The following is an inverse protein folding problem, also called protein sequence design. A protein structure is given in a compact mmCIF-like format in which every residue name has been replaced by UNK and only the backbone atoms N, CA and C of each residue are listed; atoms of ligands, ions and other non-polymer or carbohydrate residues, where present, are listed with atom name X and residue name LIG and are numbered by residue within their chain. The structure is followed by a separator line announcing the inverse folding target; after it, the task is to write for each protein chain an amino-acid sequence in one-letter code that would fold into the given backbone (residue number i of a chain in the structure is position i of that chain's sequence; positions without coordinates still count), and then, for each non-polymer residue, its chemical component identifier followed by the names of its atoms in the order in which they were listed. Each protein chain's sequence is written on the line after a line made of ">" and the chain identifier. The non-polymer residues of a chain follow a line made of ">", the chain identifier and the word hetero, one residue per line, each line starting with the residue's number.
data_IF_816081726638
#
_entry.id   IF_816081726638
#
_cell.length_a   1.000
_cell.length_b   1.000
_cell.length_c   1.000
_cell.angle_alpha   90.00
_cell.angle_beta   90.00
_cell.angle_gamma   90.00
#
_symmetry.space_group_name_H-M   'P 1'
#
loop_
_entity.id
_entity.type
_entity.pdbx_description
1 polymer ?
#
# COMPACT_ATOMS: atom_id res chain seq x y z
N UNK A 1 8.32 19.28 8.17
CA UNK A 1 9.29 18.13 8.04
C UNK A 1 10.09 18.11 6.91
N UNK A 2 11.25 17.61 6.76
CA UNK A 2 12.11 18.18 5.66
C UNK A 2 11.30 16.35 4.69
N UNK A 3 11.09 16.67 3.41
CA UNK A 3 10.53 15.67 2.54
C UNK A 3 11.38 14.32 2.58
N UNK A 4 12.51 14.17 2.68
CA UNK A 4 13.04 13.20 3.39
C UNK A 4 12.71 12.42 4.70
N UNK A 5 12.18 12.89 5.75
CA UNK A 5 11.28 12.80 6.66
C UNK A 5 9.85 12.06 6.55
N UNK A 6 9.11 12.73 5.68
CA UNK A 6 7.92 12.31 5.14
C UNK A 6 7.78 10.67 4.00
N UNK A 7 7.35 9.71 5.24
CA UNK A 7 7.11 8.07 4.40
C UNK A 7 5.33 8.05 3.98
N UNK A 8 5.62 7.98 2.04
CA UNK A 8 4.22 7.51 1.62
C UNK A 8 4.49 5.70 1.36
N UNK A 9 2.84 5.43 1.73
CA UNK A 9 2.67 4.42 1.26
C UNK A 9 2.04 4.38 0.01
N UNK A 10 2.58 4.22 -1.14
CA UNK A 10 1.60 3.59 -2.02
C UNK A 10 1.09 2.25 -2.55
N UNK A 11 0.02 2.42 -1.97
CA UNK A 11 -1.39 1.99 -2.24
C UNK A 11 -2.13 0.98 -3.46
N UNK A 12 -1.61 0.16 -4.32
CA UNK A 12 -2.12 -0.37 -5.55
C UNK A 12 -2.24 -1.32 -6.05
N UNK A 13 -2.84 -1.31 -6.68
CA UNK A 13 -2.71 -3.56 -7.40
C UNK A 13 -1.81 -3.56 -7.99
N UNK A 14 -1.51 -4.49 -7.77
CA UNK A 14 0.11 -5.61 -8.00
C UNK A 14 -0.47 -6.46 -9.33
N UNK A 15 -1.76 -6.97 -9.65
CA UNK A 15 -2.20 -7.78 -10.55
C UNK A 15 -0.86 -8.25 -12.07
N UNK A 16 -0.59 -7.34 -12.61
CA UNK A 16 0.27 -6.98 -13.58
C UNK A 16 1.06 -6.68 -13.92
N UNK A 17 2.35 -6.80 -14.74
CA UNK A 17 3.17 -5.95 -15.60
C UNK A 17 3.03 -4.34 -16.07
N UNK A 18 1.81 -4.25 -16.04
CA UNK A 18 1.88 -3.08 -16.62
C UNK A 18 1.69 -1.94 -15.09
N UNK A 19 0.40 -2.64 -13.93
CA UNK A 19 0.73 -2.13 -13.10
C UNK A 19 1.25 -1.73 -12.34
N UNK A 20 2.70 -2.81 -12.06
CA UNK A 20 3.28 -2.63 -11.85
C UNK A 20 4.66 -1.64 -11.89
N UNK A 21 4.54 -1.86 -13.25
CA UNK A 21 5.86 -0.69 -13.36
C UNK A 21 5.08 0.83 -13.09
N UNK A 22 3.59 1.02 -13.61
CA UNK A 22 2.90 2.04 -13.61
C UNK A 22 3.73 2.66 -12.00
N UNK A 23 3.05 1.95 -11.31
CA UNK A 23 3.84 2.58 -9.50
C UNK A 23 5.06 2.17 -9.25
N UNK A 24 5.85 1.33 -9.60
CA UNK A 24 7.31 1.59 -9.61
C UNK A 24 7.66 2.86 -10.16
N UNK A 25 7.13 3.42 -11.46
CA UNK A 25 7.70 4.75 -11.91
C UNK A 25 7.34 5.74 -11.61
N UNK A 26 5.86 5.82 -10.71
CA UNK A 26 5.20 6.90 -9.96
C UNK A 26 6.34 7.18 -8.79
N UNK A 27 6.53 5.76 -7.92
CA UNK A 27 7.35 6.02 -6.45
C UNK A 27 8.99 6.83 -7.18
N UNK A 28 10.08 5.63 -8.04
CA UNK A 28 10.88 6.49 -8.58
C UNK A 28 10.51 8.67 -8.39
N UNK A 29 9.49 8.49 -9.21
CA UNK A 29 9.52 9.94 -9.47
C UNK A 29 9.00 11.01 -8.13
N UNK A 30 8.38 10.49 -7.01
CA UNK A 30 8.36 10.58 -5.28
C UNK A 30 9.53 10.94 -4.90
N UNK A 31 10.23 9.70 -4.95
CA UNK A 31 11.56 9.60 -4.67
C UNK A 31 12.64 10.59 -5.08
N UNK A 32 12.48 10.94 -6.13
CA UNK A 32 13.19 11.79 -6.40
C UNK A 32 13.18 13.33 -6.09
N UNK A 33 11.82 13.89 -5.77
CA UNK A 33 11.51 14.70 -4.87
C UNK A 33 12.03 14.79 -3.36
N UNK A 34 12.48 13.46 -3.52
CA UNK A 34 12.89 13.53 -1.61
C UNK A 34 12.15 12.84 -0.86
N UNK A 35 11.17 12.25 -1.12
CA UNK A 35 10.20 11.71 -0.67
C UNK A 35 10.86 9.82 0.12
N UNK A 36 10.15 9.53 1.10
CA UNK A 36 10.75 8.18 1.62
C UNK A 36 9.27 7.44 1.05
N UNK A 37 9.47 6.07 0.54
CA UNK A 37 8.52 5.03 0.33
C UNK A 37 8.16 3.85 0.87
N UNK A 38 7.46 3.42 1.44
CA UNK A 38 7.02 1.75 1.89
C UNK A 38 6.57 1.43 0.99
N UNK A 39 7.16 0.47 -0.29
CA UNK A 39 6.68 0.28 -1.53
C UNK A 39 6.65 -1.25 -1.18
N UNK A 40 5.84 -1.79 -1.40
CA UNK A 40 5.25 -3.28 -0.81
C UNK A 40 6.05 -4.15 -2.34
N UNK A 41 5.92 -3.22 -3.84
CA UNK A 41 6.12 -4.35 -5.01
C UNK A 41 7.67 -4.62 -4.72
N UNK A 42 8.10 -3.32 -4.24
CA UNK A 42 9.85 -4.17 -3.87
C UNK A 42 10.22 -4.56 -3.02
N UNK A 43 9.31 -4.96 -2.46
CA UNK A 43 9.30 -6.04 -1.12
C UNK A 43 9.29 -7.57 -1.24
N UNK A 44 8.46 -7.42 -2.89
CA UNK A 44 8.07 -8.87 -3.39
C UNK A 44 9.45 -9.90 -3.38
N UNK A 45 10.52 -9.34 -2.95
CA UNK A 45 11.52 -10.73 -2.88
C UNK A 45 11.23 -11.48 -1.45
N UNK A 46 9.67 -11.23 -0.50
CA UNK A 46 9.99 -12.13 0.94
C UNK A 46 9.25 -12.71 0.83
N UNK A 47 8.20 -13.18 -0.61
CA UNK A 47 6.85 -13.98 -0.66
C UNK A 47 8.27 -15.51 -0.60
N UNK A 48 9.19 -15.50 -1.85
CA UNK A 48 10.35 -17.04 -1.77
C UNK A 48 10.89 -17.12 -0.45
N UNK A 49 11.28 -16.33 0.14
CA UNK A 49 12.13 -16.45 1.73
C UNK A 49 11.05 -16.92 2.88
N UNK A 50 9.65 -16.12 2.76
CA UNK A 50 9.02 -16.16 4.01
C UNK A 50 8.25 -18.04 3.61
N UNK A 51 7.98 -18.20 1.99
CA UNK A 51 7.55 -19.35 1.74
C UNK A 51 8.33 -20.81 2.37
N UNK A 52 9.99 -20.59 1.94
CA UNK A 52 10.90 -21.00 2.19
C UNK A 52 10.83 -21.29 3.83
N UNK A 53 10.99 -20.78 4.62
CA UNK A 53 10.97 -20.57 6.11
C UNK A 53 9.58 -21.04 6.80
N UNK A 54 8.10 -20.96 5.92
CA UNK A 54 6.78 -21.84 6.96
C UNK A 54 6.74 -22.91 6.44
N UNK A 55 7.53 -23.58 4.96
CA UNK A 55 7.68 -24.98 4.39
C UNK A 55 8.69 -25.48 5.54
N UNK A 56 9.15 -24.55 6.73
CA UNK A 56 10.22 -25.89 7.14
C UNK A 56 9.63 -25.73 8.20
N UNK A 57 8.43 -25.45 8.45
CA UNK A 57 7.70 -25.35 9.85
C UNK A 57 6.23 -25.91 9.65
N UNK A 58 5.80 -26.08 8.30
CA UNK A 58 4.47 -25.90 8.66
C UNK A 58 3.91 -27.09 7.11
N UNK A 59 3.03 -27.41 7.40
CA UNK A 59 2.40 -28.23 6.23
C UNK A 59 2.32 -27.77 4.83
N UNK A 60 2.46 -28.06 3.45
CA UNK A 60 2.46 -27.51 2.15
C UNK A 60 1.41 -26.46 2.13
N UNK A 61 0.54 -27.20 2.70
CA UNK A 61 -1.05 -26.91 2.47
C UNK A 61 -1.79 -25.71 3.14
N UNK A 62 -0.72 -25.43 4.44
CA UNK A 62 -0.76 -24.14 5.36
C UNK A 62 -0.46 -23.22 4.83
N UNK A 63 0.63 -23.28 4.13
CA UNK A 63 1.75 -22.27 3.87
C UNK A 63 0.89 -20.89 3.24
N UNK A 64 0.15 -21.05 2.29
CA UNK A 64 -0.38 -20.17 1.36
C UNK A 64 -1.24 -19.21 2.01
N UNK A 65 -2.22 -20.04 2.98
CA UNK A 65 -2.76 -19.38 4.27
C UNK A 65 -1.75 -18.05 5.26
N UNK A 66 -1.01 -18.71 5.48
CA UNK A 66 -0.14 -18.11 6.27
C UNK A 66 0.83 -17.03 5.84
N UNK A 67 1.25 -17.29 4.57
CA UNK A 67 1.74 -15.99 3.83
C UNK A 67 0.70 -14.91 3.34
N UNK A 68 -0.88 -15.13 3.39
CA UNK A 68 -1.58 -14.29 3.18
C UNK A 68 -1.42 -13.76 4.24
N UNK A 69 -1.92 -14.30 5.89
CA UNK A 69 -2.09 -13.68 6.86
C UNK A 69 -1.12 -12.62 7.46
N UNK A 70 0.20 -13.54 7.22
CA UNK A 70 1.61 -12.62 7.49
C UNK A 70 1.70 -11.13 6.88
N UNK A 71 1.17 -11.12 5.80
CA UNK A 71 1.50 -10.13 4.62
C UNK A 71 0.25 -8.68 5.09
N UNK A 72 -0.51 -9.82 5.42
CA UNK A 72 -1.73 -8.69 5.84
C UNK A 72 -1.43 -8.04 7.15
N UNK A 73 -1.12 -8.71 7.80
CA UNK A 73 -0.31 -8.09 9.11
C UNK A 73 0.62 -7.04 9.16
N UNK A 74 1.68 -7.29 7.82
CA UNK A 74 2.64 -6.45 7.82
C UNK A 74 2.47 -4.89 7.00
N UNK A 75 1.27 -5.17 5.95
CA UNK A 75 0.65 -4.15 5.59
C UNK A 75 0.11 -3.25 6.47
N UNK A 76 -1.28 -3.93 7.37
CA UNK A 76 -1.84 -3.17 8.03
C UNK A 76 -1.18 -3.10 9.64
N UNK A 77 -0.09 -3.33 10.14
CA UNK A 77 0.40 -3.18 11.07
C UNK A 77 1.79 -2.88 11.33
N UNK A 78 2.37 -2.12 10.54
CA UNK A 78 3.42 -1.72 10.00
C UNK A 78 3.61 -0.83 8.95
N UNK A 79 3.58 -1.13 7.29
CA UNK A 79 4.00 0.27 6.67
C UNK A 79 3.04 1.18 6.34
N UNK A 80 1.42 0.87 6.44
CA UNK A 80 -0.22 1.79 6.60
C UNK A 80 0.21 2.70 7.98
N UNK A 81 0.76 2.27 9.45
CA UNK A 81 1.20 3.14 10.67
C UNK A 81 2.35 3.65 10.65
N UNK A 82 3.17 3.04 9.63
CA UNK A 82 4.75 3.66 9.77
C UNK A 82 4.47 4.82 8.47
N UNK A 83 3.34 4.64 8.25
CA UNK A 83 3.95 5.95 6.75
C UNK A 83 2.35 7.38 7.50
N UNK A 84 3.35 8.53 6.82
CA UNK A 84 2.22 9.70 7.12
C UNK A 84 1.26 10.44 5.77
N UNK A 85 1.18 9.57 4.45
CA UNK A 85 0.93 9.92 3.45
C UNK A 85 0.41 8.46 3.21
N UNK A 86 -0.58 7.89 2.66
CA UNK A 86 -1.62 6.64 1.91
C UNK A 86 -1.60 7.40 0.49
N UNK A 87 -0.99 6.56 -0.13
CA UNK A 87 -1.00 7.16 -1.60
C UNK A 87 -2.00 5.75 -2.60
N UNK A 88 -2.84 6.20 -2.40
CA UNK A 88 -3.95 5.18 -3.17
C UNK A 88 -4.37 5.32 -5.33
N UNK A 89 -3.62 4.62 -6.04
CA UNK A 89 -4.81 4.27 -6.70
C UNK A 89 -6.02 3.67 -7.49
N UNK A 90 -7.22 4.16 -7.62
CA UNK A 90 -8.51 4.47 -7.51
C UNK A 90 -9.07 4.09 -8.87
N UNK A 91 -8.09 3.87 -9.97
CA UNK A 91 -8.13 3.40 -11.24
C UNK A 91 -9.60 2.46 -10.95
N UNK A 92 -10.35 2.43 -12.20
CA UNK A 92 -11.00 0.91 -12.38
C UNK A 92 -10.52 -0.54 -13.64
N UNK A 93 -11.20 -1.66 -12.52
CA UNK A 93 -11.49 -1.83 -11.61
C UNK A 93 -11.02 -1.21 -10.27
N UNK A 94 -11.10 -0.93 -9.39
CA UNK A 94 -10.80 -0.88 -7.82
C UNK A 94 -10.54 -2.45 -6.89
N UNK A 95 -9.28 -2.21 -6.31
CA UNK A 95 -8.30 -2.89 -5.69
C UNK A 95 -9.33 -3.50 -4.13
N UNK A 96 -9.85 -4.21 -4.18
CA UNK A 96 -10.26 -4.02 -2.85
C UNK A 96 -9.18 -4.22 -1.47
N UNK A 97 -7.91 -4.52 -1.57
CA UNK A 97 -6.97 -4.32 -0.49
C UNK A 97 -6.56 -3.11 -0.21
N UNK A 98 -6.68 -2.31 -1.53
CA UNK A 98 -6.46 -0.61 -1.47
C UNK A 98 -7.63 -0.20 -0.86
N UNK A 99 -8.64 -0.53 -0.55
CA UNK A 99 -9.57 0.17 -0.28
C UNK A 99 -9.37 -0.16 1.51
N UNK A 100 -9.36 -1.53 1.27
CA UNK A 100 -8.95 -2.07 2.94
C UNK A 100 -7.94 -1.26 3.88
N UNK A 101 -6.68 -1.07 3.13
CA UNK A 101 -5.54 -0.08 3.20
C UNK A 101 -6.18 1.36 3.63
N UNK A 102 -6.93 1.97 3.05
CA UNK A 102 -7.56 3.29 2.95
C UNK A 102 -8.20 3.83 4.00
N UNK A 103 -9.42 2.55 4.51
CA UNK A 103 -10.19 2.96 5.40
C UNK A 103 -9.13 2.35 6.85
N UNK A 104 -8.35 1.37 6.76
CA UNK A 104 -7.61 1.26 7.88
C UNK A 104 -6.65 2.83 8.17
N UNK A 105 -6.24 3.18 7.40
CA UNK A 105 -5.43 4.39 7.27
C UNK A 105 -6.45 5.62 8.31
N UNK A 106 -7.46 5.60 7.84
CA UNK A 106 -8.56 6.74 7.72
C UNK A 106 -8.37 6.80 9.57
N UNK A 107 -9.34 5.81 10.01
CA UNK A 107 -9.17 5.21 11.22
C UNK A 107 -8.15 5.31 11.42
N UNK A 108 -6.87 5.32 11.65
CA UNK A 108 -5.53 5.47 12.68
C UNK A 108 -5.06 6.95 12.32
N UNK A 109 -5.82 8.25 11.62
CA UNK A 109 -5.54 9.17 11.02
C UNK A 109 -4.28 9.47 10.36
N UNK A 110 -4.05 8.61 9.16
CA UNK A 110 -3.07 8.82 8.36
C UNK A 110 -4.20 9.64 7.46
N UNK A 111 -3.40 10.90 6.82
CA UNK A 111 -3.36 11.21 4.84
C UNK A 111 -3.54 10.70 4.26
N UNK A 112 -5.23 10.81 3.70
CA UNK A 112 -5.31 9.51 3.00
C UNK A 112 -5.26 10.51 1.34
N UNK A 113 -4.33 10.18 0.47
CA UNK A 113 -4.63 10.80 -0.81
C UNK A 113 -5.08 9.92 -1.76
N UNK A 114 -5.81 9.58 -2.29
CA UNK A 114 -6.66 9.08 -3.76
C UNK A 114 -6.34 9.51 -5.14
N UNK A 115 -6.30 9.16 -6.04
CA UNK A 115 -5.86 9.78 -7.22
C UNK A 115 -6.72 8.56 -8.18
N UNK A 116 -7.13 9.34 -9.29
CA UNK A 116 -7.45 8.57 -10.70
C UNK A 116 -6.70 8.75 -12.20
N UNK A 117 -6.23 7.87 -12.89
CA UNK A 117 -5.77 8.25 -14.11
C UNK A 117 -6.48 7.51 -15.70
N UNK A 118 -7.38 6.57 -15.20
CA UNK A 118 -8.64 6.30 -15.95
C UNK A 118 -8.61 7.45 -17.25
N UNK A 119 -8.50 6.64 -18.19
CA UNK A 119 -8.60 7.34 -19.60
C UNK A 119 -10.35 7.40 -20.19
N UNK A 120 -11.12 6.55 -19.46
CA UNK A 120 -12.22 5.66 -19.78
C UNK A 120 -13.59 5.93 -18.31
N UNK A 121 -14.48 6.73 -18.06
CA UNK A 121 -15.13 6.15 -16.94
C UNK A 121 -15.83 5.16 -17.27
N UNK A 122 -16.48 4.34 -16.01
CA UNK A 122 -17.65 3.05 -16.45
C UNK A 122 -18.97 3.79 -15.52
N UNK A 123 -18.67 4.82 -14.44
CA UNK A 123 -19.86 5.52 -13.75
C UNK A 123 -20.28 6.63 -14.00
N UNK A 124 -19.41 7.58 -14.95
CA UNK A 124 -20.00 8.82 -15.44
C UNK A 124 -18.91 9.38 -16.65
N UNK A 125 -19.19 11.15 -16.81
CA UNK A 125 -17.81 11.33 -17.50
C UNK A 125 -16.61 11.68 -16.06
N UNK A 126 -15.49 11.93 -17.36
CA UNK A 126 -14.11 12.61 -16.70
C UNK A 126 -13.73 13.55 -16.80
N UNK A 127 -15.20 14.60 -16.68
CA UNK A 127 -15.01 15.79 -16.02
C UNK A 127 -15.84 15.89 -14.88
N UNK A 128 -16.56 14.82 -14.55
CA UNK A 128 -17.39 14.88 -13.33
C UNK A 128 -15.99 14.79 -11.79
N UNK A 129 -16.29 15.24 -10.81
CA UNK A 129 -15.57 15.38 -9.40
C UNK A 129 -14.40 14.20 -9.12
N UNK A 130 -15.06 13.34 -9.91
CA UNK A 130 -14.60 12.18 -9.14
C UNK A 130 -13.90 11.53 -10.44
N UNK A 131 -13.99 11.79 -11.77
CA UNK A 131 -14.01 11.60 -12.72
C UNK A 131 -14.87 10.43 -13.36
N UNK A 132 -16.26 10.09 -12.66
CA UNK A 132 -17.16 9.23 -12.83
C UNK A 132 -16.27 7.65 -12.48
N UNK A 133 -15.75 7.36 -11.03
CA UNK A 133 -15.00 6.42 -10.71
C UNK A 133 -16.84 6.18 -9.44
N UNK A 134 -16.71 5.05 -9.25
CA UNK A 134 -17.48 5.05 -7.55
C UNK A 134 -17.12 5.48 -6.79
N UNK A 135 -18.10 6.66 -6.16
CA UNK A 135 -17.33 7.65 -5.28
C UNK A 135 -17.23 7.50 -3.89
N UNK A 136 -17.88 6.65 -3.32
CA UNK A 136 -17.53 6.10 -1.92
C UNK A 136 -15.87 5.88 -1.60
N UNK A 137 -14.78 5.73 -2.38
CA UNK A 137 -13.56 5.56 -1.53
C UNK A 137 -13.48 7.27 -1.89
N UNK A 138 -13.80 8.05 -2.71
CA UNK A 138 -13.26 9.54 -2.96
C UNK A 138 -14.08 10.24 -1.84
N UNK A 139 -14.68 9.95 -1.41
CA UNK A 139 -15.59 10.60 -0.69
C UNK A 139 -15.32 10.64 1.15
N UNK A 140 -15.11 8.95 1.32
CA UNK A 140 -15.45 8.69 2.71
C UNK A 140 -13.88 8.50 3.45
N UNK A 141 -13.05 8.04 2.53
CA UNK A 141 -11.56 6.95 2.59
C UNK A 141 -10.62 8.48 2.24
N UNK A 142 -10.61 9.04 1.22
CA UNK A 142 -9.85 9.96 0.70
C UNK A 142 -9.92 11.38 1.71
N UNK A 143 -8.81 11.95 1.89
CA UNK A 143 -8.78 13.80 2.51
C UNK A 143 -8.51 14.24 1.53
N UNK A 144 -7.95 13.98 0.86
CA UNK A 144 -7.49 14.77 -0.88
C UNK A 144 -7.47 13.86 -1.96
N UNK A 145 -8.35 14.13 -3.29
CA UNK A 145 -8.32 13.39 -4.42
C UNK A 145 -7.81 14.05 -5.70
N UNK A 146 -7.12 13.26 -6.23
CA UNK A 146 -6.20 13.86 -7.80
C UNK A 146 -6.92 13.35 -8.69
N UNK A 147 -7.42 14.06 -9.29
CA UNK A 147 -8.08 13.36 -10.98
C UNK A 147 -6.93 13.83 -12.03
N UNK A 148 -6.48 13.06 -12.50
CA UNK A 148 -4.89 13.44 -13.69
C UNK A 148 -5.28 12.38 -15.00
N UNK A 149 -6.19 12.58 -15.87
CA UNK A 149 -6.41 12.22 -17.11
C UNK A 149 -4.87 12.32 -17.89
N UNK A 150 -4.83 10.57 -18.17
CA UNK A 150 -3.02 10.12 -18.51
C UNK A 150 -3.73 9.89 -20.01
N UNK A 151 -3.58 10.47 -21.36
CA UNK A 151 -3.93 9.94 -22.44
C UNK A 151 -2.83 9.49 -23.08
N UNK A 152 -2.05 8.62 -22.97
CA UNK A 152 -1.12 7.94 -23.84
C UNK A 152 -1.16 7.27 -25.07
N UNK A 153 0.13 8.49 -25.85
CA UNK A 153 -0.62 8.02 -27.37
C UNK A 153 1.11 7.85 -27.74
N UNK A 154 1.79 8.28 -27.06
CA UNK A 154 3.41 8.37 -27.08
C UNK A 154 4.20 7.90 -25.93
N UNK A 155 5.14 7.46 -26.34
CA UNK A 155 6.06 7.52 -24.81
C UNK A 155 6.45 9.16 -24.06
N UNK A 156 6.62 9.77 -25.04
CA UNK A 156 6.48 11.61 -24.33
C UNK A 156 5.42 11.69 -23.35
N UNK A 157 4.25 11.15 -23.82
CA UNK A 157 3.13 11.77 -23.26
C UNK A 157 3.39 10.99 -22.14
N UNK A 158 3.34 9.46 -21.74
CA UNK A 158 3.61 8.89 -20.96
C UNK A 158 4.61 9.85 -19.64
N UNK A 159 5.65 9.81 -19.83
CA UNK A 159 6.72 10.71 -19.51
C UNK A 159 6.05 11.71 -18.48
N UNK A 160 5.28 12.54 -19.70
CA UNK A 160 5.18 14.18 -19.41
C UNK A 160 4.07 14.24 -18.34
N UNK A 161 2.99 13.03 -18.57
CA UNK A 161 1.94 12.67 -17.86
C UNK A 161 2.23 12.16 -16.71
N UNK A 162 3.27 11.35 -16.21
CA UNK A 162 3.74 11.06 -14.97
C UNK A 162 4.12 11.75 -14.16
N UNK A 163 5.26 12.87 -14.57
CA UNK A 163 5.54 13.57 -14.03
C UNK A 163 4.67 14.61 -13.31
N UNK A 164 3.72 14.97 -14.55
CA UNK A 164 2.52 15.99 -14.12
C UNK A 164 1.59 15.19 -13.12
N UNK A 165 1.28 14.02 -12.62
CA UNK A 165 1.04 13.20 -11.60
C UNK A 165 1.75 13.48 -10.18
N UNK A 166 3.22 12.97 -10.72
CA UNK A 166 4.13 13.63 -9.32
C UNK A 166 4.07 14.51 -8.99
N UNK A 167 4.37 15.66 -9.59
CA UNK A 167 3.91 17.27 -9.36
C UNK A 167 2.60 17.87 -8.69
N UNK A 168 2.07 16.86 -9.23
CA UNK A 168 0.36 17.36 -8.24
C UNK A 168 0.59 16.65 -6.66
N UNK A 169 1.25 15.25 -6.98
CA UNK A 169 1.19 14.89 -5.60
C UNK A 169 1.81 15.58 -4.38
N UNK A 170 3.13 15.92 -4.99
CA UNK A 170 4.09 16.32 -4.32
C UNK A 170 3.50 17.91 -3.84
N UNK A 171 2.88 19.17 -4.54
CA UNK A 171 1.82 19.95 -4.46
C UNK A 171 0.91 19.76 -3.32
N UNK A 172 0.59 18.71 -3.14
CA UNK A 172 -0.06 18.54 -2.04
C UNK A 172 0.05 18.42 -1.10
N UNK A 173 1.29 17.53 -1.00
CA UNK A 173 2.21 16.87 0.07
C UNK A 173 3.04 17.68 0.91
N UNK A 174 3.82 18.70 0.37
CA UNK A 174 4.14 19.62 0.89
C UNK A 174 3.75 20.95 1.67
N UNK A 175 2.69 21.22 1.76
CA UNK A 175 2.26 21.99 2.52
C UNK A 175 1.86 21.45 3.89
N UNK A 176 1.32 20.58 4.24
CA UNK A 176 1.25 19.30 5.11
C UNK A 176 2.22 19.36 6.28
N UNK A 177 1.61 19.40 7.66
CA UNK A 177 2.57 19.50 8.92
C UNK A 177 1.59 17.71 9.57
N UNK A 178 3.13 16.84 9.48
CA UNK A 178 2.63 15.91 9.85
C UNK A 178 3.82 16.07 11.15
N UNK A 179 2.83 15.53 11.93
CA UNK A 179 4.06 14.76 13.79
C UNK A 179 4.60 13.64 13.63
N UNK A 180 5.39 13.42 14.16
CA UNK A 180 6.47 12.17 13.67
C UNK A 180 5.33 11.04 14.80
N UNK A 181 5.76 10.12 13.07
CA UNK A 181 4.92 8.43 13.27
C UNK A 181 5.85 7.75 14.53
N UNK A 182 5.13 7.68 15.71
CA UNK A 182 5.80 6.77 17.01
C UNK A 182 5.53 4.89 16.34
N UNK A 183 6.34 4.47 16.37
CA UNK A 183 6.61 3.17 15.66
C UNK A 183 5.32 1.97 16.56
N UNK A 184 3.98 1.74 15.72
CA UNK A 184 3.36 0.43 16.13
C UNK A 184 4.28 -0.44 17.24
N UNK A 185 4.48 -0.78 18.73
CA UNK A 185 5.32 -0.73 19.14
C UNK A 185 4.41 -2.19 19.95
N UNK A 186 3.27 -2.28 19.41
CA UNK A 186 2.32 -3.51 19.91
C UNK A 186 1.93 -4.52 18.74
N UNK A 187 2.99 -4.83 17.91
CA UNK A 187 2.28 -5.87 16.90
C UNK A 187 3.22 -7.48 17.65
N UNK A 188 2.19 -7.91 18.00
CA UNK A 188 2.86 -9.69 17.99
C UNK A 188 3.56 -10.25 17.23
N UNK A 189 4.01 -9.80 16.00
CA UNK A 189 4.38 -10.50 14.75
C UNK A 189 5.78 -9.68 15.05
N UNK A 190 5.92 -8.57 14.55
CA UNK A 190 7.00 -7.77 13.98
C UNK A 190 7.95 -7.02 14.90
N UNK A 191 7.10 -6.89 16.29
CA UNK A 191 8.00 -6.00 17.49
C UNK A 191 9.09 -6.50 17.91
N UNK A 192 10.11 -5.60 17.83
CA UNK A 192 11.50 -5.47 18.38
C UNK A 192 12.66 -6.31 16.87
N UNK A 193 11.66 -6.73 16.01
CA UNK A 193 12.52 -7.22 14.86
C UNK A 193 13.39 -6.36 14.28
N UNK A 194 14.68 -6.34 14.42
CA UNK A 194 15.34 -5.26 13.56
C UNK A 194 14.99 -5.08 12.23
N UNK A 195 15.37 -6.14 11.36
CA UNK A 195 15.04 -6.57 10.11
C UNK A 195 14.31 -7.75 9.57
N UNK A 196 12.82 -7.50 9.10
CA UNK A 196 12.19 -8.35 9.01
C UNK A 196 12.84 -9.75 7.48
N UNK A 197 13.64 -8.67 6.34
CA UNK A 197 13.74 -9.18 5.06
C UNK A 197 15.37 -10.22 5.57
N UNK A 198 15.79 -10.13 6.81
CA UNK A 198 16.92 -11.16 7.04
C UNK A 198 16.38 -12.42 7.40
N UNK A 199 16.88 -13.51 7.28
CA UNK A 199 16.79 -14.79 7.56
C UNK A 199 16.60 -14.90 9.18
N UNK A 200 17.17 -14.09 10.06
CA UNK A 200 16.87 -14.46 11.72
C UNK A 200 15.50 -13.86 11.59
N UNK A 201 15.13 -12.69 11.28
CA UNK A 201 14.14 -12.01 11.66
C UNK A 201 12.62 -12.69 10.69
N UNK A 202 12.61 -13.65 9.60
CA UNK A 202 11.86 -14.32 8.92
C UNK A 202 11.75 -15.58 9.89
N UNK A 203 12.86 -16.30 10.29
CA UNK A 203 12.53 -17.14 11.30
C UNK A 203 11.99 -16.76 12.76
N UNK A 204 12.32 -15.72 13.31
CA UNK A 204 11.70 -15.11 14.50
C UNK A 204 10.06 -14.70 14.10
N UNK A 205 10.00 -14.04 13.12
CA UNK A 205 8.56 -13.93 12.48
C UNK A 205 7.56 -14.97 12.22
N UNK A 206 8.06 -16.24 11.96
CA UNK A 206 7.32 -17.22 11.56
C UNK A 206 6.95 -18.23 12.92
N UNK A 207 7.91 -18.46 13.80
CA UNK A 207 8.17 -18.97 15.01
C UNK A 207 7.08 -17.91 15.54
N UNK A 208 7.13 -16.52 15.70
CA UNK A 208 5.70 -15.91 16.46
C UNK A 208 4.76 -16.43 15.82
N UNK A 209 4.14 -16.41 14.53
CA UNK A 209 3.05 -16.47 14.17
C UNK A 209 2.76 -17.78 14.49
N UNK A 210 3.26 -19.22 14.54
CA UNK A 210 3.10 -19.99 14.56
C UNK A 210 2.47 -20.50 16.27
N UNK A 211 3.48 -19.67 17.18
CA UNK A 211 3.75 -19.66 18.47
C UNK A 211 1.53 -18.71 18.85
N UNK A 212 1.04 -17.91 18.15
CA UNK A 212 0.07 -17.07 18.46
C UNK A 212 -0.96 -17.15 17.10
N UNK A 213 -1.22 -18.27 16.46
CA UNK A 213 -1.81 -18.59 15.56
C UNK A 213 -3.30 -18.99 15.44
N UNK A 214 -3.79 -19.67 16.70
CA UNK A 214 -5.00 -19.47 17.59
C UNK A 214 -5.08 -18.39 17.79
N UNK A 215 -4.55 -17.13 18.41
CA UNK A 215 -5.49 -15.72 18.90
C UNK A 215 -5.74 -15.13 17.44
N UNK A 216 -4.64 -15.01 16.37
CA UNK A 216 -4.36 -14.41 15.39
C UNK A 216 -5.57 -14.83 14.07
N UNK A 217 -6.30 -16.01 14.49
CA UNK A 217 -7.19 -16.51 13.63
C UNK A 217 -8.90 -16.82 14.54
N UNK A 218 -8.71 -16.45 15.95
CA UNK A 218 -9.63 -15.64 16.37
C UNK A 218 -10.51 -14.06 15.91
N UNK A 219 -9.64 -13.77 15.08
CA UNK A 219 -9.47 -12.23 14.66
C UNK A 219 -10.19 -12.33 13.27
N UNK A 220 -10.11 -13.63 12.77
CA UNK A 220 -10.65 -13.54 11.57
C UNK A 220 -11.80 -14.18 11.35
N UNK A 221 -12.80 -14.44 10.16
CA UNK A 221 -13.75 -14.48 10.20
C UNK A 221 -14.44 -16.25 9.75
N UNK A 222 -15.50 -16.56 11.42
CA UNK A 222 -15.72 -18.44 11.11
C UNK A 222 -16.11 -18.66 9.74
N UNK A 223 -15.30 -19.05 8.68
CA UNK A 223 -16.16 -19.79 7.25
C UNK A 223 -17.17 -21.01 8.34
N UNK A 224 -18.38 -20.75 7.60
CA UNK A 224 -19.24 -21.85 8.01
C UNK A 224 -19.46 -22.54 6.66
N UNK A 225 -19.14 -23.62 6.08
CA UNK A 225 -19.61 -24.19 5.03
C UNK A 225 -20.48 -25.09 5.48
#
# INVERSE_FOLDING_TARGET
>A
MKKSDITIYPAAALFNGRSTYFNQALVAGLEEKGYKTNFPQRDGFEFGNLNKALMDKLPESEVPSAVEKIIYYLDMGIFVPQSHVILANLDEPQDEGVLVELAHAKNISRHNIGFRTDVRSPYGSSSDGFGGMHFFPGLYLCDTFIQHYMPCKTPQDAKTEMQGLVDKIDKEISPMEFSNIKPATDNILFSGIKDIHSLEGLRELVERYISNKDKLESYGPKIVR
#
